data_IF_922843834206
#
_entry.id   IF_922843834206
#
_cell.length_a   1.000
_cell.length_b   1.000
_cell.length_c   1.000
_cell.angle_alpha   90.00
_cell.angle_beta   90.00
_cell.angle_gamma   90.00
#
_symmetry.space_group_name_H-M   'P 1'
#
loop_
_entity.id
_entity.type
_entity.pdbx_description
1 polymer ?
#
# COMPACT_ATOMS: atom_id res chain seq x y z
N UNK A 1 10.28 2.59 0.43
CA UNK A 1 10.91 1.72 -0.70
C UNK A 1 11.42 2.39 -2.97
N UNK A 2 10.46 1.98 -3.03
CA UNK A 2 10.18 2.36 -4.46
C UNK A 2 11.18 3.44 -4.64
N UNK A 3 11.15 4.75 -4.22
CA UNK A 3 11.78 5.80 -4.88
C UNK A 3 12.82 6.02 -4.38
N UNK A 4 13.28 4.70 -3.05
CA UNK A 4 14.63 4.69 -2.41
C UNK A 4 15.42 3.64 -3.71
N UNK A 5 14.88 2.47 -4.16
CA UNK A 5 15.54 1.95 -5.29
C UNK A 5 15.48 2.80 -6.39
N UNK A 6 14.35 3.57 -7.30
CA UNK A 6 14.45 4.09 -8.24
C UNK A 6 15.52 5.21 -7.75
N UNK A 7 16.10 6.46 -6.86
CA UNK A 7 17.34 6.47 -7.02
C UNK A 7 18.65 6.04 -6.48
N UNK A 8 18.38 5.17 -6.61
CA UNK A 8 19.86 4.41 -6.43
C UNK A 8 20.17 3.29 -8.19
N UNK A 9 19.23 3.99 -8.92
CA UNK A 9 19.06 3.68 -10.42
C UNK A 9 18.41 1.65 -10.78
N UNK A 10 18.03 1.32 -9.71
CA UNK A 10 17.14 0.29 -9.76
C UNK A 10 16.05 0.00 -10.44
N UNK A 11 15.77 -0.38 -11.56
CA UNK A 11 14.68 -0.56 -12.33
C UNK A 11 13.80 -1.22 -11.11
N UNK A 12 12.52 -0.80 -10.68
CA UNK A 12 11.67 -0.92 -9.60
C UNK A 12 10.29 -0.97 -10.41
N UNK A 13 9.38 -1.66 -10.25
CA UNK A 13 7.81 -1.64 -10.55
C UNK A 13 6.98 -2.21 -9.58
N UNK A 14 6.05 -1.15 -9.28
CA UNK A 14 5.30 -2.12 -8.22
C UNK A 14 3.90 -2.66 -8.77
N UNK A 15 3.33 -3.58 -8.20
CA UNK A 15 2.55 -4.42 -8.33
C UNK A 15 1.28 -4.35 -7.13
N UNK A 16 -0.07 -3.70 -7.86
CA UNK A 16 -1.30 -3.60 -7.24
C UNK A 16 -0.99 -4.88 -5.89
N UNK A 17 -1.71 -5.16 -4.30
CA UNK A 17 -2.05 -5.87 -4.28
C UNK A 17 -3.06 -7.07 -4.56
N UNK A 18 -4.40 -6.17 -5.12
CA UNK A 18 -5.60 -6.75 -5.40
C UNK A 18 -4.83 -7.97 -6.89
N UNK A 19 -4.18 -7.30 -7.53
CA UNK A 19 -3.29 -8.54 -8.32
C UNK A 19 -2.43 -9.05 -8.44
N UNK A 20 -2.14 -9.49 -7.10
CA UNK A 20 -1.00 -10.45 -6.47
C UNK A 20 -2.18 -11.00 -5.55
N UNK A 21 -3.37 -10.98 -5.01
CA UNK A 21 -4.23 -11.72 -3.96
C UNK A 21 -4.64 -13.18 -4.90
N UNK A 22 -4.85 -13.27 -6.00
CA UNK A 22 -5.23 -14.30 -6.56
C UNK A 22 -4.11 -15.51 -6.70
N UNK A 23 -2.75 -15.22 -6.58
CA UNK A 23 -1.69 -16.28 -6.34
C UNK A 23 -1.38 -16.48 -5.36
N UNK A 24 -1.78 -16.20 -4.12
CA UNK A 24 -1.38 -16.27 -2.62
C UNK A 24 -2.02 -17.62 -2.65
N UNK A 25 -1.33 -18.71 -2.38
CA UNK A 25 -1.97 -20.21 -2.36
C UNK A 25 -2.04 -20.89 -0.97
N UNK A 26 -1.92 -19.90 0.74
CA UNK A 26 -2.04 -20.20 1.57
C UNK A 26 -1.73 -19.19 2.71
N UNK A 27 -2.14 -19.33 3.74
CA UNK A 27 -2.12 -18.61 4.90
C UNK A 27 -0.94 -17.41 4.51
N UNK A 28 -0.78 -15.91 5.06
CA UNK A 28 -0.36 -15.39 5.01
C UNK A 28 0.96 -15.41 5.79
N UNK A 29 2.16 -15.34 4.77
CA UNK A 29 3.77 -15.41 4.99
C UNK A 29 4.46 -14.74 4.05
N UNK A 30 5.81 -14.22 4.49
CA UNK A 30 6.34 -14.04 3.13
C UNK A 30 6.89 -14.57 2.43
N UNK A 31 7.59 -16.09 2.60
CA UNK A 31 7.50 -17.23 1.96
C UNK A 31 6.42 -17.33 -0.04
N UNK A 32 5.26 -17.19 0.58
CA UNK A 32 4.26 -17.11 -0.05
C UNK A 32 3.42 -15.93 -0.69
N UNK A 33 4.17 -14.72 -0.04
CA UNK A 33 3.88 -13.74 -0.45
C UNK A 33 5.09 -13.44 -1.49
N UNK A 34 6.50 -13.32 -1.16
CA UNK A 34 7.30 -13.55 -2.30
C UNK A 34 6.74 -14.22 -3.83
N UNK A 35 6.49 -15.41 -3.40
CA UNK A 35 5.97 -16.26 -4.49
C UNK A 35 4.97 -15.70 -5.34
N UNK A 36 3.49 -15.34 -4.66
CA UNK A 36 2.86 -14.60 -5.85
C UNK A 36 3.25 -13.29 -6.01
N UNK A 37 3.98 -12.91 -5.46
CA UNK A 37 4.40 -11.85 -6.44
C UNK A 37 5.28 -11.65 -7.40
N UNK A 38 6.57 -12.79 -7.71
CA UNK A 38 7.34 -13.34 -8.67
C UNK A 38 6.30 -14.07 -10.27
N UNK A 39 5.26 -14.93 -9.48
CA UNK A 39 3.99 -14.89 -9.94
C UNK A 39 3.38 -13.95 -10.69
N UNK A 40 2.53 -13.44 -9.90
CA UNK A 40 2.46 -12.14 -10.61
C UNK A 40 2.97 -11.19 -11.70
N UNK A 41 4.33 -11.02 -11.48
CA UNK A 41 5.46 -10.10 -12.21
C UNK A 41 5.64 -11.02 -13.52
N UNK A 42 5.43 -12.60 -13.52
CA UNK A 42 6.00 -12.72 -14.87
C UNK A 42 4.85 -12.84 -15.65
N UNK A 43 3.19 -12.83 -15.72
CA UNK A 43 2.48 -12.92 -16.24
C UNK A 43 2.40 -11.69 -17.35
N UNK A 44 2.55 -12.26 -18.93
CA UNK A 44 2.27 -11.01 -19.78
C UNK A 44 0.95 -9.92 -19.60
N UNK A 45 0.23 -10.27 -19.11
CA UNK A 45 -0.90 -9.51 -19.09
C UNK A 45 -0.97 -8.72 -17.65
N UNK A 46 0.24 -8.47 -16.70
CA UNK A 46 -0.03 -8.16 -15.70
C UNK A 46 0.72 -6.63 -16.02
N UNK A 47 -0.51 -5.60 -14.83
CA UNK A 47 -0.66 -4.24 -14.81
C UNK A 47 0.32 -3.79 -13.70
N UNK A 48 0.76 -3.17 -13.79
CA UNK A 48 2.40 -2.36 -12.89
C UNK A 48 1.56 -0.71 -12.45
N UNK A 49 1.80 -0.19 -11.37
CA UNK A 49 0.97 0.97 -10.99
C UNK A 49 2.46 1.97 -10.58
N UNK A 50 2.06 2.85 -11.27
CA UNK A 50 3.16 3.70 -10.81
C UNK A 50 3.87 4.14 -9.11
N UNK A 51 4.57 4.41 -8.88
CA UNK A 51 4.66 4.99 -7.35
C UNK A 51 4.47 6.44 -6.91
N UNK A 52 4.12 6.29 -5.69
CA UNK A 52 3.19 8.07 -5.10
C UNK A 52 4.49 8.88 -5.47
N UNK A 53 4.58 9.97 -6.01
CA UNK A 53 4.92 11.21 -5.50
C UNK A 53 5.32 11.88 -4.43
N UNK A 54 6.03 12.44 -4.01
CA UNK A 54 6.08 13.40 -2.86
C UNK A 54 4.76 14.12 -2.37
N UNK A 55 4.70 15.00 -3.33
CA UNK A 55 3.10 15.26 -2.89
C UNK A 55 1.93 14.28 -3.13
N UNK A 56 2.27 13.54 -3.86
CA UNK A 56 0.81 12.66 -3.47
C UNK A 56 0.69 11.88 -1.99
N UNK A 57 1.84 11.65 -1.62
CA UNK A 57 2.23 11.06 -0.02
C UNK A 57 1.68 12.27 1.04
N UNK A 58 1.98 13.26 0.63
CA UNK A 58 1.58 14.37 1.64
C UNK A 58 -0.06 15.03 1.50
N UNK A 59 -0.20 15.09 0.64
CA UNK A 59 -1.81 14.86 0.95
C UNK A 59 -2.32 13.63 1.38
N UNK A 60 -2.25 12.53 0.74
CA UNK A 60 -2.28 10.98 1.62
C UNK A 60 -1.86 11.39 3.56
N UNK A 61 -0.83 12.24 3.98
CA UNK A 61 -0.36 12.26 5.26
C UNK A 61 -1.66 13.07 5.89
N UNK A 62 -1.99 14.51 4.98
CA UNK A 62 -3.07 15.63 5.24
C UNK A 62 -4.27 14.91 5.69
N UNK A 63 -4.50 13.87 4.98
CA UNK A 63 -5.96 13.04 4.66
C UNK A 63 -5.95 12.24 6.47
N UNK A 64 -4.81 11.44 6.69
CA UNK A 64 -4.84 10.43 7.78
C UNK A 64 -4.79 11.91 9.07
N UNK A 65 -4.23 12.86 8.78
CA UNK A 65 -4.36 13.18 10.13
C UNK A 65 -5.60 14.10 10.34
N UNK A 66 -6.31 14.09 9.12
CA UNK A 66 -7.67 14.65 9.38
C UNK A 66 -8.76 13.43 9.91
N UNK A 67 -8.38 12.23 9.32
CA UNK A 67 -9.53 11.34 9.91
C UNK A 67 -9.22 10.64 11.66
N UNK A 68 -8.19 11.10 11.91
CA UNK A 68 -7.48 10.84 13.07
C UNK A 68 -8.05 12.17 14.07
N UNK A 69 -8.51 13.57 13.64
CA UNK A 69 -8.76 14.53 14.49
C UNK A 69 -10.44 14.19 14.43
N UNK A 70 -10.96 13.54 13.35
CA UNK A 70 -12.17 13.71 13.30
C UNK A 70 -12.87 12.10 14.22
N UNK A 71 -12.35 11.47 14.21
CA UNK A 71 -11.62 10.14 15.65
C UNK A 71 -12.17 10.38 16.48
N UNK A 72 -10.78 10.97 16.80
CA UNK A 72 -10.78 11.44 18.05
C UNK A 72 -11.53 12.98 18.36
N UNK A 73 -12.34 13.36 17.62
CA UNK A 73 -13.68 14.55 17.88
C UNK A 73 -14.23 13.75 18.58
N UNK A 74 -14.97 13.09 18.02
CA UNK A 74 -16.56 11.79 18.11
C UNK A 74 -16.05 10.99 19.05
N UNK A 75 -14.91 10.29 19.55
CA UNK A 75 -14.71 9.42 20.70
C UNK A 75 -14.76 10.71 21.95
N UNK A 76 -14.67 11.77 22.26
CA UNK A 76 -14.69 12.72 22.99
C UNK A 76 -15.92 13.01 23.18
N UNK A 77 -16.84 13.18 22.32
CA UNK A 77 -18.27 13.55 22.13
C UNK A 77 -18.90 12.50 22.55
N UNK A 78 -18.73 11.33 22.40
CA UNK A 78 -19.37 10.07 23.01
C UNK A 78 -18.59 10.07 24.64
N UNK A 79 -17.84 10.35 25.05
CA UNK A 79 -17.14 9.95 26.64
C UNK A 79 -18.02 11.44 27.14
N UNK A 80 -18.31 12.32 26.73
CA UNK A 80 -19.09 13.42 27.43
C UNK A 80 -20.57 13.08 27.40
N UNK A 81 -21.01 11.86 26.55
CA UNK A 81 -22.20 11.64 26.57
C UNK A 81 -22.79 10.21 27.92
N UNK A 82 -21.73 9.43 27.71
CA UNK A 82 -21.90 8.05 28.68
C UNK A 82 -21.60 7.23 27.28
#
# INVERSE_FOLDING_TARGET
WYRTFMGMGIPTQLISPQHVKPYVKSNKNDRNDAQAIAEAASRASMRFVQGKTVEQQDVQALLKIRDILVKSRTALINEIRG
#
